data_IF_482746317529
#
_entry.id   IF_482746317529
#
_cell.length_a   1.000
_cell.length_b   1.000
_cell.length_c   1.000
_cell.angle_alpha   90.00
_cell.angle_beta   90.00
_cell.angle_gamma   90.00
#
_symmetry.space_group_name_H-M   'P 1'
#
loop_
_entity.id
_entity.type
_entity.pdbx_description
1 polymer ?
#
# COMPACT_ATOMS: atom_id res chain seq x y z
N UNK A 1 -14.12 4.59 19.60
CA UNK A 1 -12.82 3.43 19.18
C UNK A 1 -11.59 3.94 19.79
N UNK A 2 -11.47 3.43 21.16
CA UNK A 2 -10.03 3.47 21.48
C UNK A 2 -8.83 2.69 21.01
N UNK A 3 -8.23 3.18 20.18
CA UNK A 3 -7.55 2.99 19.59
C UNK A 3 -5.87 2.53 19.95
N UNK A 4 -5.75 1.67 20.99
CA UNK A 4 -4.28 0.99 21.23
C UNK A 4 -3.28 1.28 20.77
N UNK A 5 -2.61 2.16 20.48
CA UNK A 5 -1.58 2.25 19.65
C UNK A 5 -0.13 1.41 20.61
N UNK A 6 -0.15 -0.40 19.89
CA UNK A 6 1.04 -1.12 20.82
C UNK A 6 1.72 -1.50 19.85
N UNK A 7 3.25 -1.96 19.55
CA UNK A 7 3.87 -2.67 18.40
C UNK A 7 3.07 -3.53 17.67
N UNK A 8 2.17 -4.94 18.62
CA UNK A 8 1.33 -5.91 17.92
C UNK A 8 0.45 -5.38 17.10
N UNK A 9 -0.28 -4.32 17.57
CA UNK A 9 -1.23 -3.37 16.16
C UNK A 9 -0.66 -2.78 15.12
N UNK A 10 0.85 -2.48 15.25
CA UNK A 10 1.65 -1.48 13.98
C UNK A 10 1.70 -2.79 13.57
N UNK A 11 2.60 -3.71 13.98
CA UNK A 11 2.64 -4.74 13.23
C UNK A 11 1.45 -5.70 12.10
N UNK A 12 0.16 -5.66 13.13
CA UNK A 12 -0.98 -6.19 12.04
C UNK A 12 -1.60 -5.21 11.18
N UNK A 13 -1.11 -4.25 11.56
CA UNK A 13 -1.81 -2.92 10.56
C UNK A 13 -0.57 -2.89 9.61
N UNK A 14 0.47 -2.85 9.69
CA UNK A 14 1.35 -2.98 8.58
C UNK A 14 1.52 -4.89 7.46
N UNK A 15 1.08 -5.72 8.15
CA UNK A 15 0.81 -6.90 7.91
C UNK A 15 -0.65 -6.85 6.81
N UNK A 16 -0.83 -6.21 7.35
CA UNK A 16 -2.50 -5.81 6.46
C UNK A 16 -2.64 -4.98 5.13
N UNK A 17 -1.92 -3.71 5.53
CA UNK A 17 -0.70 -2.83 4.76
C UNK A 17 -0.42 -3.07 3.34
N UNK A 18 0.54 -4.37 3.84
CA UNK A 18 1.38 -5.32 2.72
C UNK A 18 0.29 -5.92 1.87
N UNK A 19 -0.74 -6.43 2.61
CA UNK A 19 -1.80 -7.50 1.50
C UNK A 19 -2.28 -6.40 1.30
N UNK A 20 -3.25 -5.11 1.53
CA UNK A 20 -3.28 -4.35 0.55
C UNK A 20 -2.61 -3.89 -0.64
N UNK A 21 -1.36 -3.25 -0.70
CA UNK A 21 -0.47 -3.30 -1.53
C UNK A 21 -0.76 -4.05 -2.95
N UNK A 22 -0.57 -5.60 -2.22
CA UNK A 22 -0.45 -6.54 -2.72
C UNK A 22 -1.76 -6.86 -3.70
N UNK A 23 -2.74 -6.31 -3.19
CA UNK A 23 -4.16 -6.11 -3.71
C UNK A 23 -4.06 -5.26 -5.02
N UNK A 24 -3.83 -4.20 -4.58
CA UNK A 24 -4.04 -2.58 -5.08
C UNK A 24 -3.09 -3.32 -6.59
N UNK A 25 -1.84 -3.88 -6.44
CA UNK A 25 -0.48 -4.08 -7.43
C UNK A 25 -1.26 -4.77 -8.33
N UNK A 26 -1.96 -5.86 -7.66
CA UNK A 26 -2.71 -6.89 -8.64
C UNK A 26 -3.61 -6.23 -9.18
N UNK A 27 -4.81 -4.96 -9.06
CA UNK A 27 -5.91 -4.66 -9.54
C UNK A 27 -6.10 -4.55 -10.61
N UNK A 28 -5.08 -4.07 -11.33
CA UNK A 28 -5.36 -3.46 -12.73
C UNK A 28 -5.02 -3.91 -14.12
N UNK A 29 -5.23 -5.19 -14.17
CA UNK A 29 -5.01 -6.27 -15.57
C UNK A 29 -6.43 -5.87 -16.13
N UNK A 30 -7.79 -5.84 -15.83
CA UNK A 30 -9.15 -5.48 -16.12
C UNK A 30 -9.18 -3.97 -16.04
N UNK A 31 -8.88 -3.07 -16.13
CA UNK A 31 -9.19 -1.77 -16.33
C UNK A 31 -7.75 -1.14 -17.56
N UNK A 32 -6.77 -1.83 -17.78
CA UNK A 32 -5.83 -1.56 -18.69
C UNK A 32 -6.19 -2.59 -20.07
N UNK A 33 -7.25 -3.62 -19.42
CA UNK A 33 -7.78 -4.49 -20.98
C UNK A 33 -9.09 -3.88 -21.39
N UNK A 34 -10.06 -3.21 -20.42
CA UNK A 34 -11.12 -2.04 -20.68
C UNK A 34 -10.55 -0.47 -21.16
N UNK A 35 -9.84 -0.70 -21.40
CA UNK A 35 -8.87 0.65 -22.12
C UNK A 35 -8.71 -0.25 -23.47
N UNK A 36 -8.06 -0.78 -23.14
CA UNK A 36 -7.69 -1.48 -25.21
C UNK A 36 -8.88 -1.66 -25.94
N UNK A 37 -9.73 -2.35 -25.27
CA UNK A 37 -10.81 -2.82 -25.96
C UNK A 37 -12.08 -1.23 -26.09
N UNK A 38 -12.17 -0.60 -25.38
CA UNK A 38 -12.24 1.00 -25.92
C UNK A 38 -11.60 1.29 -27.07
N UNK A 39 -10.65 1.30 -27.16
CA UNK A 39 -9.87 1.77 -28.28
C UNK A 39 -10.01 1.04 -29.11
N UNK A 40 -9.82 -0.46 -29.02
CA UNK A 40 -9.98 -1.19 -30.55
C UNK A 40 -12.01 -0.74 -31.19
N UNK A 41 -12.78 -0.92 -30.35
CA UNK A 41 -14.43 -0.63 -30.48
C UNK A 41 -14.43 0.77 -31.19
N UNK A 42 -13.85 1.74 -31.10
CA UNK A 42 -14.25 3.35 -31.35
C UNK A 42 -13.51 2.96 -32.91
N UNK A 43 -12.75 2.77 -33.82
CA UNK A 43 -12.53 2.04 -35.06
C UNK A 43 -12.22 3.70 -35.26
N UNK A 44 -11.33 5.05 -34.46
CA UNK A 44 -10.96 6.02 -35.51
C UNK A 44 -9.36 6.00 -33.94
N UNK A 45 -8.25 6.62 -35.14
CA UNK A 45 -7.11 6.72 -34.23
C UNK A 45 -7.24 7.63 -33.09
N UNK A 46 -7.86 9.02 -32.90
CA UNK A 46 -8.54 9.46 -32.00
C UNK A 46 -8.92 8.95 -30.47
N UNK A 47 -9.81 7.70 -30.95
CA UNK A 47 -9.90 7.62 -29.71
C UNK A 47 -8.96 6.30 -28.99
N UNK A 48 -8.41 5.58 -30.15
CA UNK A 48 -7.25 4.62 -29.84
C UNK A 48 -5.85 5.29 -29.04
N UNK A 49 -5.69 6.77 -29.30
CA UNK A 49 -4.88 7.57 -28.94
C UNK A 49 -5.22 7.72 -27.30
N UNK A 50 -6.59 8.44 -27.07
CA UNK A 50 -7.19 8.18 -25.84
C UNK A 50 -7.06 7.44 -24.75
N UNK A 51 -7.55 5.93 -25.30
CA UNK A 51 -7.73 4.92 -24.57
C UNK A 51 -6.44 4.49 -23.83
N UNK A 52 -5.00 4.67 -25.15
CA UNK A 52 -3.63 4.33 -24.64
C UNK A 52 -3.26 5.10 -23.92
N UNK A 53 -3.59 6.78 -23.56
CA UNK A 53 -3.38 7.90 -22.93
C UNK A 53 -3.92 7.09 -21.31
N UNK A 54 -5.57 7.38 -20.87
CA UNK A 54 -5.74 6.63 -20.05
C UNK A 54 -5.22 5.33 -19.40
N UNK A 55 -4.65 4.15 -20.37
CA UNK A 55 -4.31 2.91 -20.00
C UNK A 55 -2.66 3.59 -19.18
N UNK A 56 -1.93 4.31 -20.01
CA UNK A 56 -0.94 4.91 -19.84
C UNK A 56 -0.61 5.81 -17.90
N UNK A 57 -1.79 6.38 -18.16
CA UNK A 57 -2.25 7.41 -16.98
C UNK A 57 -2.47 6.22 -15.65
N UNK A 58 -3.70 5.25 -15.99
CA UNK A 58 -3.88 4.41 -14.52
C UNK A 58 -3.05 3.32 -14.28
N UNK A 59 -1.75 3.16 -15.09
CA UNK A 59 -0.63 2.44 -14.75
C UNK A 59 0.24 3.22 -13.75
N UNK A 60 0.33 5.13 -14.12
CA UNK A 60 1.20 5.54 -13.51
C UNK A 60 0.43 5.77 -11.82
N UNK A 61 -0.69 6.24 -11.76
CA UNK A 61 -1.38 6.28 -10.59
C UNK A 61 -1.35 5.05 -9.93
N UNK A 62 -1.40 3.94 -10.19
CA UNK A 62 -1.22 2.37 -9.55
C UNK A 62 0.16 2.20 -8.99
N UNK A 63 1.28 2.69 -9.76
CA UNK A 63 2.69 2.41 -9.66
C UNK A 63 3.00 3.68 -8.54
N UNK A 64 2.00 4.81 -7.99
CA UNK A 64 2.22 5.82 -7.15
C UNK A 64 1.47 5.08 -5.76
N UNK A 65 0.38 4.55 -6.38
CA UNK A 65 -0.21 4.05 -4.47
C UNK A 65 0.34 2.99 -4.19
N UNK A 66 0.87 2.15 -5.20
CA UNK A 66 1.83 0.82 -4.37
C UNK A 66 2.76 1.36 -3.52
N UNK A 67 3.86 2.27 -4.30
CA UNK A 67 4.85 2.60 -4.13
C UNK A 67 4.75 3.73 -2.63
N UNK A 68 3.36 4.58 -2.58
CA UNK A 68 3.14 4.86 -1.27
C UNK A 68 2.68 4.05 -0.31
N UNK A 69 1.96 3.36 -0.19
CA UNK A 69 1.75 2.01 0.61
C UNK A 69 2.35 1.46 1.18
N UNK A 70 3.55 1.16 -0.23
CA UNK A 70 4.83 0.39 0.70
C UNK A 70 5.63 1.06 1.16
N UNK A 71 5.81 2.35 1.76
CA UNK A 71 6.54 3.48 2.28
C UNK A 71 5.50 3.10 3.53
N UNK A 72 4.58 3.96 3.27
CA UNK A 72 3.36 3.27 4.63
C UNK A 72 3.66 2.18 5.36
N UNK A 73 3.51 0.89 4.70
CA UNK A 73 3.87 -0.36 5.72
C UNK A 73 5.37 -0.32 6.42
N UNK A 74 6.20 0.32 5.73
CA UNK A 74 7.47 0.13 6.18
C UNK A 74 7.97 0.99 7.13
N UNK A 75 7.02 2.23 7.40
CA UNK A 75 6.95 3.09 8.04
C UNK A 75 6.74 2.51 9.56
N UNK A 76 5.44 1.75 8.82
CA UNK A 76 4.39 1.37 10.38
C UNK A 76 5.37 0.32 10.99
N UNK A 77 5.91 -0.57 10.57
CA UNK A 77 6.43 -1.62 10.83
C UNK A 77 7.66 -1.39 11.71
N UNK A 78 8.61 -0.12 11.56
CA UNK A 78 9.87 0.69 11.80
C UNK A 78 8.63 1.08 13.25
N UNK A 79 8.30 1.79 13.00
CA UNK A 79 6.99 2.05 14.61
C UNK A 79 7.05 1.09 15.59
N UNK A 80 6.71 0.15 15.19
CA UNK A 80 6.09 -0.85 15.55
C UNK A 80 7.20 -1.80 16.31
N UNK A 81 8.64 -1.69 15.44
CA UNK A 81 10.12 -2.38 16.13
C UNK A 81 10.31 -1.25 17.19
N UNK A 82 10.16 0.13 17.23
CA UNK A 82 10.80 0.89 18.09
C UNK A 82 9.84 0.99 19.37
N UNK A 83 8.71 0.73 18.84
CA UNK A 83 7.67 0.73 20.67
C UNK A 83 8.08 -0.75 20.97
N UNK A 84 8.18 -1.79 20.16
CA UNK A 84 8.71 -3.20 21.52
C UNK A 84 9.91 -3.12 21.88
N UNK A 85 10.89 -2.53 21.45
CA UNK A 85 12.03 -1.74 21.94
C UNK A 85 12.08 -1.26 23.32
N UNK A 86 11.18 -0.22 23.18
CA UNK A 86 11.12 1.01 23.76
C UNK A 86 10.22 0.29 25.38
N UNK A 87 9.39 -0.44 24.97
CA UNK A 87 8.71 -1.50 25.76
C UNK A 87 10.17 -2.59 26.80
N UNK A 88 10.55 -3.17 25.81
CA UNK A 88 11.37 -4.32 26.40
C UNK A 88 12.76 -3.08 27.52
N UNK A 89 13.05 -1.98 27.18
CA UNK A 89 13.44 -1.32 28.07
C UNK A 89 13.04 -0.67 29.05
N UNK A 90 12.36 -0.33 29.13
CA UNK A 90 11.37 0.07 29.93
C UNK A 90 10.91 -1.39 31.39
N UNK A 91 10.31 -2.11 30.87
CA UNK A 91 10.44 -3.32 31.71
C UNK A 91 11.63 -3.95 31.97
N UNK A 92 12.67 -3.86 31.40
CA UNK A 92 13.83 -4.39 32.08
C UNK A 92 14.60 -3.22 33.53
N UNK A 93 14.12 -1.82 33.20
CA UNK A 93 14.52 -1.01 33.98
C UNK A 93 13.67 -1.21 35.23
N UNK A 94 12.38 -1.24 34.95
CA UNK A 94 11.36 -1.26 36.16
C UNK A 94 11.55 -3.11 36.75
N UNK A 95 12.20 -4.12 36.46
CA UNK A 95 12.37 -5.14 36.88
C UNK A 95 13.92 -5.18 37.60
N UNK A 96 14.94 -4.46 36.97
CA UNK A 96 16.37 -4.03 37.73
C UNK A 96 15.48 -3.29 38.84
N UNK A 97 14.92 -2.52 39.33
CA UNK A 97 14.70 -1.54 40.55
C UNK A 97 14.06 -2.26 41.30
N UNK A 98 13.74 -3.47 41.89
CA UNK A 98 13.51 -4.37 42.87
C UNK A 98 14.64 -5.46 42.91
#
# INVERSE_FOLDING_TARGET
MNLQVNSAALQDSSRQMRRTVDAVGNAPGAVHQAFQSVGASCGDGGCAALATSLAGAWNLALGGLSASSEALAKTTESAGGSYADTERVVMHAVGTAR
#
